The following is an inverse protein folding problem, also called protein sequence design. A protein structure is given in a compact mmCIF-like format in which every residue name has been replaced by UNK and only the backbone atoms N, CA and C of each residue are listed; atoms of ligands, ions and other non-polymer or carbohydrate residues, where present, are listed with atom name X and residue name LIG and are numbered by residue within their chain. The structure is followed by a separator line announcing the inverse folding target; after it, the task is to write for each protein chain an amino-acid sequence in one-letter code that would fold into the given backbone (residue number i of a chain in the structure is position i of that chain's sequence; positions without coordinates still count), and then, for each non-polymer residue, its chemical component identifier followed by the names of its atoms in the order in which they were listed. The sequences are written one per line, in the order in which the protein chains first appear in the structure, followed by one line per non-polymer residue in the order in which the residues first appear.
data_IF_092747676070
#
_entry.id   IF_092747676070
#
_cell.length_a   1.000
_cell.length_b   1.000
_cell.length_c   1.000
_cell.angle_alpha   90.00
_cell.angle_beta   90.00
_cell.angle_gamma   90.00
#
_symmetry.space_group_name_H-M   'P 1'
#
loop_
_entity.id
_entity.type
_entity.pdbx_description
1 polymer ?
#
# COMPACT_ATOMS: atom_id res chain seq x y z
N UNK A 1 -3.78 -7.75 -34.09
CA UNK A 1 -3.40 -6.24 -33.22
C UNK A 1 -3.97 -6.68 -31.92
N UNK A 2 -2.99 -6.51 -30.92
CA UNK A 2 -3.19 -7.19 -29.47
C UNK A 2 -4.37 -6.65 -28.94
N UNK A 3 -5.17 -6.17 -28.39
CA UNK A 3 -6.47 -5.97 -27.41
C UNK A 3 -5.44 -5.45 -26.31
N UNK A 4 -5.31 -4.14 -25.82
CA UNK A 4 -4.68 -3.76 -24.48
C UNK A 4 -4.98 -4.40 -23.64
N UNK A 5 -4.28 -4.97 -22.54
CA UNK A 5 -4.58 -5.47 -21.53
C UNK A 5 -5.79 -4.88 -20.50
N UNK A 6 -6.64 -5.15 -19.32
CA UNK A 6 -7.36 -4.31 -18.87
C UNK A 6 -6.40 -4.21 -17.81
N UNK A 7 -6.73 -2.48 -16.65
CA UNK A 7 -5.94 -1.88 -15.71
C UNK A 7 -6.25 -3.01 -14.65
N UNK A 8 -5.69 -3.48 -13.74
CA UNK A 8 -5.93 -3.96 -12.67
C UNK A 8 -6.57 -2.97 -11.57
N UNK A 9 -7.25 -3.11 -11.06
CA UNK A 9 -8.35 -1.85 -10.03
C UNK A 9 -7.21 -2.20 -8.56
N UNK A 10 -7.41 -0.77 -8.37
CA UNK A 10 -6.46 -0.44 -7.21
C UNK A 10 -7.38 0.08 -6.07
N UNK A 11 -9.06 0.04 -6.34
CA UNK A 11 -9.81 0.65 -5.48
C UNK A 11 -9.96 -1.09 -4.78
N UNK A 12 -10.14 -1.06 -3.28
CA UNK A 12 -10.61 -1.78 -2.06
C UNK A 12 -12.33 -2.05 -2.31
N UNK A 13 -13.26 -1.50 -2.63
CA UNK A 13 -14.16 -1.71 -3.17
C UNK A 13 -14.60 -2.75 -4.78
N UNK A 14 -13.88 -2.95 -5.08
CA UNK A 14 -13.69 -3.74 -6.57
C UNK A 14 -13.22 -5.29 -6.44
N UNK A 15 -13.70 -5.74 -6.49
CA UNK A 15 -13.46 -7.58 -6.08
C UNK A 15 -13.06 -7.86 -8.16
N UNK A 16 -12.34 -8.53 -8.49
CA UNK A 16 -12.38 -8.89 -9.99
C UNK A 16 -11.65 -10.35 -9.75
N UNK A 17 -12.09 -10.96 -11.13
CA UNK A 17 -12.20 -12.62 -11.10
C UNK A 17 -11.52 -12.64 -12.59
N UNK A 18 -10.35 -13.43 -12.55
CA UNK A 18 -9.67 -13.71 -13.88
C UNK A 18 -9.03 -15.17 -13.68
N UNK A 19 -8.39 -15.67 -15.18
CA UNK A 19 -8.13 -16.71 -15.14
C UNK A 19 -6.50 -16.57 -15.32
N UNK A 20 -5.74 -16.65 -14.25
CA UNK A 20 -4.45 -17.01 -14.32
C UNK A 20 -3.28 -18.03 -14.42
N UNK A 21 -2.23 -17.47 -15.61
CA UNK A 21 -1.25 -18.70 -15.66
C UNK A 21 0.03 -18.72 -14.51
N UNK A 22 0.05 -19.99 -14.05
CA UNK A 22 1.30 -20.20 -13.55
C UNK A 22 2.74 -20.46 -14.80
N UNK A 23 4.01 -19.67 -14.63
CA UNK A 23 4.77 -19.72 -15.63
C UNK A 23 6.13 -19.53 -14.64
N UNK A 24 7.20 -20.02 -15.04
CA UNK A 24 8.44 -20.32 -14.75
C UNK A 24 9.26 -18.80 -15.27
N UNK A 25 9.58 -18.27 -14.34
CA UNK A 25 10.22 -16.58 -14.82
C UNK A 25 11.60 -16.90 -13.67
N UNK A 26 12.97 -17.42 -14.29
CA UNK A 26 14.33 -17.14 -13.90
C UNK A 26 14.08 -18.57 -12.93
N UNK A 27 13.35 -19.71 -12.46
CA UNK A 27 13.57 -20.79 -11.75
C UNK A 27 12.42 -20.32 -10.44
N UNK A 28 11.88 -19.44 -10.95
CA UNK A 28 10.47 -18.69 -9.64
C UNK A 28 9.31 -19.36 -10.40
N UNK A 29 8.50 -20.06 -9.76
CA UNK A 29 7.09 -20.28 -10.20
C UNK A 29 5.99 -19.08 -9.89
N UNK A 30 5.99 -18.26 -10.86
CA UNK A 30 5.27 -16.88 -10.95
C UNK A 30 3.29 -17.00 -11.71
N UNK A 31 2.24 -16.51 -10.70
CA UNK A 31 1.44 -16.39 -11.16
C UNK A 31 1.29 -15.28 -11.71
N UNK A 32 0.87 -15.48 -13.02
CA UNK A 32 0.59 -14.23 -14.45
C UNK A 32 -0.34 -13.94 -14.25
N UNK A 33 -1.05 -12.54 -14.38
CA UNK A 33 -2.44 -12.15 -14.34
C UNK A 33 -3.04 -11.20 -15.63
N UNK A 34 -3.90 -11.45 -16.22
CA UNK A 34 -4.06 -10.28 -17.38
C UNK A 34 -4.46 -9.72 -17.17
N UNK A 35 -4.38 -8.62 -16.49
CA UNK A 35 -4.15 -7.33 -16.31
C UNK A 35 -2.72 -6.70 -16.22
N UNK A 36 -2.97 -5.24 -16.78
CA UNK A 36 -1.61 -4.89 -16.62
C UNK A 36 -1.71 -3.90 -15.55
N UNK A 37 -0.58 -3.29 -14.75
CA UNK A 37 -0.49 -2.70 -13.74
C UNK A 37 -1.09 -1.16 -13.68
N UNK A 38 -1.65 -0.41 -12.74
CA UNK A 38 -1.94 1.12 -12.94
C UNK A 38 -1.03 1.50 -13.13
N UNK A 39 -1.08 2.92 -13.67
CA UNK A 39 0.54 3.84 -13.54
C UNK A 39 0.61 4.07 -12.38
N UNK A 40 1.70 4.49 -11.70
CA UNK A 40 2.10 5.22 -10.59
C UNK A 40 3.66 4.73 -10.19
N UNK A 41 4.05 5.49 -8.71
CA UNK A 41 5.12 5.00 -8.30
C UNK A 41 5.14 3.96 -7.59
N UNK A 42 4.57 2.56 -7.88
CA UNK A 42 4.51 1.55 -7.31
C UNK A 42 5.28 0.47 -7.84
N UNK A 43 5.96 -0.04 -7.05
CA UNK A 43 6.82 -1.22 -7.48
C UNK A 43 6.27 -2.16 -7.28
N UNK A 44 4.88 -2.36 -6.76
CA UNK A 44 4.02 -3.64 -6.61
C UNK A 44 2.90 -3.25 -5.24
N UNK A 45 1.84 -3.87 -5.54
CA UNK A 45 0.92 -3.43 -4.55
C UNK A 45 0.15 -4.92 -3.83
N UNK A 46 -0.62 -4.16 -2.56
CA UNK A 46 -1.08 -5.88 -1.84
C UNK A 46 -2.34 -6.40 -2.39
N UNK A 47 -2.88 -7.20 -3.11
CA UNK A 47 -3.59 -7.48 -3.04
C UNK A 47 -4.27 -8.78 -1.88
N UNK A 48 -5.56 -9.13 -1.86
CA UNK A 48 -6.75 -10.05 -1.08
C UNK A 48 -6.74 -11.15 -2.54
N UNK A 49 -5.43 -12.07 -2.48
CA UNK A 49 -5.81 -13.39 -3.66
C UNK A 49 -6.44 -13.94 -3.10
N UNK A 50 -7.82 -14.75 -3.67
CA UNK A 50 -8.06 -15.98 -3.39
C UNK A 50 -7.81 -17.41 -4.54
N UNK A 51 -7.57 -18.22 -4.08
CA UNK A 51 -7.77 -19.45 -5.06
C UNK A 51 -8.40 -20.58 -4.81
N UNK A 52 -9.86 -20.81 -4.94
CA UNK A 52 -10.74 -21.81 -4.27
C UNK A 52 -10.69 -21.57 -3.02
N UNK A 53 -10.55 -22.79 -2.23
CA UNK A 53 -10.48 -22.23 -0.29
C UNK A 53 -9.24 -21.35 0.11
N UNK A 54 -8.21 -21.31 -0.48
CA UNK A 54 -6.96 -20.41 0.01
C UNK A 54 -7.09 -19.23 -0.51
N UNK A 55 -7.46 -18.23 0.72
CA UNK A 55 -7.36 -16.75 0.85
C UNK A 55 -5.79 -16.47 1.53
N UNK A 56 -5.19 -15.34 0.86
CA UNK A 56 -3.64 -14.81 1.05
C UNK A 56 -3.14 -13.64 0.36
N UNK A 57 -2.80 -12.81 0.73
CA UNK A 57 -2.19 -11.67 1.02
C UNK A 57 -1.16 -11.69 0.01
N UNK A 58 -0.67 -10.88 -1.00
CA UNK A 58 0.60 -11.26 -2.04
C UNK A 58 0.60 -9.45 -2.68
N UNK A 59 1.84 -8.97 -3.14
CA UNK A 59 1.95 -8.03 -3.43
C UNK A 59 2.06 -8.78 -4.99
N UNK A 60 1.29 -7.79 -6.06
CA UNK A 60 1.25 -8.31 -7.48
C UNK A 60 1.87 -7.08 -7.82
N UNK A 61 3.22 -7.11 -8.45
CA UNK A 61 4.59 -6.50 -9.15
C UNK A 61 3.77 -6.28 -10.67
N UNK A 62 4.68 -5.57 -11.21
CA UNK A 62 4.61 -5.75 -12.68
C UNK A 62 5.71 -6.82 -13.68
N UNK A 63 5.15 -7.68 -14.10
CA UNK A 63 6.22 -8.21 -15.48
C UNK A 63 5.34 -8.15 -16.51
N UNK A 64 6.58 -7.04 -17.11
CA UNK A 64 6.30 -6.88 -18.91
C UNK A 64 5.37 -5.83 -18.73
N UNK A 65 4.22 -6.48 -19.69
CA UNK A 65 3.13 -5.72 -20.15
C UNK A 65 1.81 -6.41 -18.90
N UNK A 66 2.14 -7.09 -18.69
CA UNK A 66 1.04 -7.75 -17.72
C UNK A 66 1.67 -7.46 -16.10
N UNK A 67 1.01 -8.03 -14.80
CA UNK A 67 0.95 -8.09 -13.34
C UNK A 67 1.12 -9.72 -13.57
N UNK A 68 2.08 -10.06 -12.23
CA UNK A 68 1.98 -11.39 -11.69
C UNK A 68 2.44 -11.51 -9.97
N UNK A 69 2.17 -12.16 -9.39
CA UNK A 69 2.44 -12.50 -7.89
C UNK A 69 3.02 -13.96 -7.46
N UNK A 70 3.61 -14.25 -6.44
CA UNK A 70 3.74 -15.72 -6.02
C UNK A 70 2.51 -16.43 -5.93
N UNK A 71 2.29 -17.84 -6.18
CA UNK A 71 1.26 -18.24 -5.95
C UNK A 71 0.28 -18.89 -4.66
N UNK A 72 -0.73 -18.73 -4.57
CA UNK A 72 -1.10 -19.01 -3.17
C UNK A 72 -0.76 -20.44 -2.33
N UNK A 73 -0.71 -21.71 -3.55
CA UNK A 73 -0.57 -22.56 -2.83
C UNK A 73 0.66 -23.05 -4.06
N UNK A 74 0.99 -24.86 -3.64
CA UNK A 74 1.82 -25.29 -4.81
C UNK A 74 0.78 -25.23 -6.33
N UNK A 75 1.78 -24.95 -7.07
CA UNK A 75 0.81 -25.07 -8.29
C UNK A 75 1.66 -25.78 -9.51
N UNK A 76 1.46 -26.33 -10.65
CA UNK A 76 2.29 -26.95 -11.53
C UNK A 76 2.88 -25.57 -12.46
N UNK A 77 3.95 -26.05 -12.92
CA UNK A 77 3.96 -24.87 -14.46
C UNK A 77 2.69 -24.79 -15.46
N UNK A 78 2.62 -23.70 -15.82
CA UNK A 78 1.72 -23.71 -17.27
C UNK A 78 -0.12 -23.95 -16.49
N UNK A 79 -0.16 -24.03 -15.56
CA UNK A 79 -1.12 -24.64 -14.95
C UNK A 79 -2.18 -22.85 -14.86
N UNK A 80 -3.93 -23.55 -15.15
CA UNK A 80 -4.66 -22.22 -15.06
C UNK A 80 -5.41 -22.33 -14.03
N UNK A 81 -5.43 -21.21 -13.35
CA UNK A 81 -6.03 -21.18 -11.90
C UNK A 81 -6.69 -19.24 -12.03
N UNK A 82 -8.54 -19.85 -11.64
CA UNK A 82 -9.59 -18.93 -11.45
C UNK A 82 -8.70 -18.16 -10.08
N UNK A 83 -8.34 -17.51 -9.91
CA UNK A 83 -8.26 -16.24 -8.81
C UNK A 83 -9.48 -14.94 -8.41
N UNK A 84 -9.78 -15.04 -7.33
CA UNK A 84 -10.49 -13.30 -7.42
C UNK A 84 -9.37 -12.60 -6.90
N UNK A 85 -9.48 -11.53 -6.78
CA UNK A 85 -8.24 -10.19 -6.46
C UNK A 85 -9.03 -9.01 -5.96
N UNK A 86 -8.80 -8.64 -4.78
CA UNK A 86 -9.24 -7.29 -4.06
C UNK A 86 -7.79 -6.54 -3.62
N UNK A 87 -7.68 -5.14 -4.04
CA UNK A 87 -7.21 -4.51 -3.61
C UNK A 87 -6.99 -4.19 -1.63
N UNK A 88 -5.64 -4.22 -1.48
CA UNK A 88 -6.00 -4.12 0.35
C UNK A 88 -5.89 -2.09 -0.03
N UNK A 89 -6.21 -1.57 1.05
CA UNK A 89 -6.19 -0.44 0.74
C UNK A 89 -4.92 -0.16 1.46
N UNK A 90 -4.11 0.96 1.08
CA UNK A 90 -2.88 1.23 1.38
C UNK A 90 -3.11 1.73 3.10
N UNK A 91 -2.80 1.14 4.37
CA UNK A 91 -2.91 1.75 5.65
C UNK A 91 -3.24 2.96 5.73
N UNK A 92 -4.37 4.10 5.97
CA UNK A 92 -4.30 5.17 6.13
C UNK A 92 -3.52 5.78 6.48
N UNK A 93 -2.76 6.67 5.89
CA UNK A 93 -2.11 7.51 6.64
C UNK A 93 -2.26 8.18 8.10
N UNK A 94 -1.84 7.63 9.17
CA UNK A 94 -2.52 7.81 10.45
C UNK A 94 -3.07 9.38 10.60
N UNK A 95 -4.00 9.23 10.67
CA UNK A 95 -4.31 10.80 10.84
C UNK A 95 -3.76 11.53 11.92
N UNK A 96 -3.39 12.88 11.88
CA UNK A 96 -2.98 13.52 13.11
C UNK A 96 -3.07 13.02 14.55
N UNK A 97 -2.52 12.63 14.93
CA UNK A 97 -3.13 11.40 16.69
C UNK A 97 -3.53 12.80 17.26
N UNK A 98 -4.60 12.61 18.04
CA UNK A 98 -5.48 13.46 18.92
C UNK A 98 -4.83 14.55 19.74
N UNK A 99 -3.51 14.37 20.12
CA UNK A 99 -2.83 14.52 21.38
C UNK A 99 -1.99 15.80 20.49
N UNK A 100 -1.34 15.52 19.40
CA UNK A 100 -0.56 16.11 18.42
C UNK A 100 -2.07 17.21 17.89
N UNK A 101 -3.13 17.09 17.36
CA UNK A 101 -4.25 17.73 16.85
C UNK A 101 -4.26 18.89 18.11
N UNK A 102 -4.39 18.44 19.13
CA UNK A 102 -4.96 19.05 20.76
C UNK A 102 -3.37 20.29 20.83
N UNK A 103 -2.41 20.23 20.83
CA UNK A 103 -0.92 20.54 21.06
C UNK A 103 -1.41 21.68 20.08
N UNK A 104 -1.11 21.35 18.29
CA UNK A 104 -1.45 22.16 17.47
C UNK A 104 -2.43 23.49 17.52
N UNK A 105 -3.45 23.08 18.10
CA UNK A 105 -4.87 23.79 18.26
C UNK A 105 -4.73 25.13 19.53
N UNK A 106 -4.50 24.29 20.49
CA UNK A 106 -3.58 25.56 21.98
C UNK A 106 -2.70 25.93 21.40
N UNK A 107 -1.56 25.83 20.66
CA UNK A 107 -0.37 27.01 19.81
C UNK A 107 -0.98 28.04 19.07
N UNK A 108 -2.34 27.77 18.18
CA UNK A 108 -3.22 28.28 17.02
C UNK A 108 -2.16 28.04 15.89
N UNK A 109 -1.72 26.65 15.75
CA UNK A 109 -1.25 26.38 14.58
C UNK A 109 -1.45 25.06 13.80
N UNK A 110 -1.50 24.99 12.77
CA UNK A 110 -1.45 24.12 11.55
C UNK A 110 0.12 23.55 10.91
N UNK A 111 -0.53 22.55 10.26
CA UNK A 111 0.81 22.02 9.42
C UNK A 111 1.23 22.55 8.10
N UNK A 112 0.39 23.45 7.58
CA UNK A 112 0.18 23.86 6.48
C UNK A 112 1.26 24.15 5.62
N UNK A 113 2.16 25.19 6.49
CA UNK A 113 3.67 25.41 6.39
C UNK A 113 4.92 24.36 6.27
N UNK A 114 4.32 22.51 6.30
CA UNK A 114 5.16 21.81 5.89
C UNK A 114 5.48 21.03 5.00
N UNK A 115 6.09 20.60 4.09
CA UNK A 115 6.24 19.70 2.90
C UNK A 115 5.68 18.46 3.48
N UNK A 116 4.83 17.55 2.64
CA UNK A 116 4.39 16.42 3.12
C UNK A 116 5.22 15.18 3.40
N UNK A 117 6.34 15.24 3.14
CA UNK A 117 7.91 14.70 3.97
C UNK A 117 7.66 14.72 4.89
N UNK A 118 7.68 16.24 5.48
CA UNK A 118 8.24 16.65 6.80
C UNK A 118 6.86 16.06 7.75
N UNK A 119 5.89 16.48 7.47
CA UNK A 119 4.65 15.99 8.19
C UNK A 119 4.38 14.55 8.31
N UNK A 120 4.86 13.63 7.62
CA UNK A 120 4.98 12.34 7.59
C UNK A 120 5.88 11.76 8.84
N UNK A 121 7.31 12.72 8.73
CA UNK A 121 8.51 12.71 9.34
C UNK A 121 7.79 12.52 10.81
N UNK A 122 7.25 13.91 11.16
CA UNK A 122 6.68 14.14 12.78
C UNK A 122 5.40 13.26 13.02
N UNK A 123 4.70 13.38 12.20
CA UNK A 123 4.09 12.17 12.44
C UNK A 123 3.77 10.65 13.12
N UNK A 124 5.10 10.41 12.03
CA UNK A 124 5.86 8.84 12.92
C UNK A 124 6.81 8.90 13.78
N UNK A 125 7.24 10.21 13.76
CA UNK A 125 8.06 10.08 15.21
C UNK A 125 7.13 10.19 16.43
N UNK A 126 6.46 10.97 16.01
CA UNK A 126 5.22 10.59 17.54
C UNK A 126 4.75 9.16 17.85
N UNK A 127 4.48 8.79 16.67
CA UNK A 127 3.58 7.62 17.04
C UNK A 127 4.22 6.47 17.07
N UNK A 128 5.61 6.48 17.34
CA UNK A 128 6.46 5.76 17.64
C UNK A 128 6.76 5.38 19.00
N UNK A 129 6.75 6.87 19.39
CA UNK A 129 6.93 6.93 20.68
C UNK A 129 5.91 6.44 22.00
N UNK A 130 6.52 5.08 22.42
CA UNK A 130 5.29 4.53 23.25
C UNK A 130 5.63 5.22 24.70
N UNK A 131 7.22 5.60 25.11
CA UNK A 131 6.89 6.15 26.64
C UNK A 131 6.25 7.66 26.54
N UNK A 132 5.75 7.69 27.65
CA UNK A 132 4.89 9.04 27.60
C UNK A 132 5.87 10.40 27.57
N UNK A 133 6.86 10.27 28.26
CA UNK A 133 7.78 11.38 28.28
C UNK A 133 8.44 11.72 26.63
N UNK A 134 8.76 10.68 26.24
CA UNK A 134 9.35 10.86 25.13
C UNK A 134 8.57 11.46 23.97
N UNK A 135 6.94 10.85 24.41
CA UNK A 135 5.63 11.65 23.36
C UNK A 135 5.81 12.76 23.43
N UNK A 136 5.51 13.47 25.08
CA UNK A 136 5.34 15.01 25.18
C UNK A 136 6.43 15.58 24.05
N UNK A 137 7.89 14.65 24.45
CA UNK A 137 8.75 15.39 23.74
C UNK A 137 8.59 16.05 22.35
N UNK A 138 8.34 15.07 21.59
CA UNK A 138 8.55 15.08 20.64
C UNK A 138 7.29 15.74 19.70
N UNK A 139 5.47 15.51 20.69
CA UNK A 139 4.86 16.43 20.31
C UNK A 139 5.07 17.99 20.12
N UNK A 140 6.20 18.94 21.38
CA UNK A 140 6.59 19.46 21.54
C UNK A 140 7.94 19.83 20.61
N UNK A 141 8.40 19.42 19.74
CA UNK A 141 9.30 19.59 19.01
C UNK A 141 8.13 19.60 17.25
N UNK A 142 6.82 18.90 17.28
CA UNK A 142 6.19 19.07 15.73
C UNK A 142 5.44 20.25 16.39
N UNK A 143 5.21 21.17 17.01
CA UNK A 143 4.85 22.48 17.47
C UNK A 143 5.65 23.30 17.37
N UNK A 144 6.92 22.86 17.41
CA UNK A 144 7.90 24.04 17.32
C UNK A 144 8.50 24.20 15.77
N UNK A 145 8.35 22.83 15.04
CA UNK A 145 8.49 22.88 13.75
C UNK A 145 7.66 23.08 12.69
N UNK A 146 6.03 23.69 13.30
CA UNK A 146 5.06 24.08 12.71
C UNK A 146 5.28 25.77 13.10
N UNK A 147 5.86 25.94 14.04
CA UNK A 147 5.82 27.53 14.30
C UNK A 147 7.04 27.91 13.28
N UNK A 148 8.26 27.21 13.22
CA UNK A 148 8.89 27.53 12.30
C UNK A 148 8.78 27.96 10.69
N UNK A 149 7.57 27.14 10.08
CA UNK A 149 7.22 27.13 9.00
C UNK A 149 5.76 27.92 8.49
N UNK A 150 5.45 28.88 9.59
CA UNK A 150 4.68 29.63 9.70
C UNK A 150 5.40 30.84 9.69
#
# INVERSE_FOLDING_TARGET
MSTPLPELPSDSAIEVTAEAITTDVSGQLLLVLPFRMPEGASRGRRYRLRCGTVQVVRVIFRLHDRTACRPADTANAGERITVSLRAIPAKRRRGIPTDVQAALRDAELDLEGLSEAQVQHLLLMVTEARDPAIRAERIRIAVQAARAAT
#
